data_IF_291221161072
#
_entry.id   IF_291221161072
#
_cell.length_a   1.000
_cell.length_b   1.000
_cell.length_c   1.000
_cell.angle_alpha   90.00
_cell.angle_beta   90.00
_cell.angle_gamma   90.00
#
_symmetry.space_group_name_H-M   'P 1'
#
loop_
_entity.id
_entity.type
_entity.pdbx_description
1 polymer ?
#
# COMPACT_ATOMS: atom_id res chain seq x y z
N UNK A 1 3.76 -0.66 -6.99
CA UNK A 1 4.05 0.59 -6.35
C UNK A 1 4.86 0.46 -4.92
N UNK A 2 5.93 0.78 -4.49
CA UNK A 2 7.18 0.62 -3.28
C UNK A 2 7.52 1.79 -2.95
N UNK A 3 7.11 1.82 -1.29
CA UNK A 3 7.80 2.75 -0.01
C UNK A 3 8.90 2.25 0.34
N UNK A 4 10.10 2.80 -0.21
CA UNK A 4 11.22 2.40 0.26
C UNK A 4 11.67 3.12 1.31
N UNK A 5 10.90 4.07 1.91
CA UNK A 5 11.42 4.88 2.88
C UNK A 5 10.43 4.85 4.06
N UNK A 6 11.23 3.67 4.84
CA UNK A 6 10.19 3.26 5.68
C UNK A 6 10.88 3.41 7.56
N UNK A 7 10.70 3.79 8.20
CA UNK A 7 11.70 3.73 9.65
C UNK A 7 10.49 3.78 10.88
N UNK A 8 10.67 2.64 11.38
CA UNK A 8 9.57 1.84 12.59
C UNK A 8 10.74 2.37 13.83
N UNK A 9 10.65 2.99 14.31
CA UNK A 9 11.38 3.13 15.80
C UNK A 9 10.76 2.08 16.83
N UNK A 10 11.79 1.42 17.49
CA UNK A 10 11.47 0.54 18.68
C UNK A 10 10.44 0.75 19.81
N UNK A 11 9.86 0.15 19.90
CA UNK A 11 8.62 -0.37 20.87
C UNK A 11 7.26 0.92 20.59
N UNK A 12 7.27 0.91 18.98
CA UNK A 12 5.72 2.27 18.45
C UNK A 12 5.07 1.45 17.62
N UNK A 13 3.63 2.26 17.93
CA UNK A 13 2.99 1.87 16.27
C UNK A 13 2.99 3.12 15.72
N UNK A 14 3.37 2.70 14.52
CA UNK A 14 4.22 3.61 13.25
C UNK A 14 3.05 3.71 12.22
N UNK A 15 2.20 4.65 11.87
CA UNK A 15 1.77 4.75 10.80
C UNK A 15 2.21 5.86 9.05
N UNK A 16 2.67 4.64 8.11
CA UNK A 16 3.34 5.42 7.08
C UNK A 16 2.47 5.86 6.01
N UNK A 17 2.77 6.82 5.41
CA UNK A 17 1.73 7.00 3.72
C UNK A 17 2.35 7.23 2.80
N UNK A 18 2.50 6.99 1.46
CA UNK A 18 3.16 6.98 0.49
C UNK A 18 1.58 7.23 -0.91
N UNK A 19 2.30 7.98 -1.61
CA UNK A 19 1.07 8.88 -2.68
C UNK A 19 1.81 8.04 -3.95
N UNK A 20 1.56 7.46 -5.08
CA UNK A 20 1.92 7.51 -6.33
C UNK A 20 0.69 7.90 -7.26
N UNK A 21 1.09 9.02 -8.08
CA UNK A 21 0.09 9.23 -9.08
C UNK A 21 0.67 8.64 -10.26
N UNK A 22 0.01 8.80 -11.29
CA UNK A 22 -0.33 8.14 -12.80
C UNK A 22 -0.33 9.07 -13.88
N UNK A 23 0.49 9.10 -14.69
CA UNK A 23 0.40 9.85 -15.47
C UNK A 23 -0.48 9.95 -17.09
N UNK A 24 -1.00 8.53 -17.18
CA UNK A 24 -2.25 8.27 -18.30
C UNK A 24 -3.04 7.42 -17.37
N UNK A 25 -4.16 7.62 -18.16
CA UNK A 25 -5.64 6.80 -17.95
C UNK A 25 -5.31 5.56 -17.77
N UNK A 26 -5.36 5.18 -16.47
CA UNK A 26 -5.20 3.37 -16.02
C UNK A 26 -6.50 2.80 -15.49
N UNK A 27 -6.04 1.58 -15.77
CA UNK A 27 -7.42 0.37 -15.44
C UNK A 27 -7.33 -0.62 -14.82
N UNK A 28 -7.47 -0.43 -13.26
CA UNK A 28 -6.51 -1.41 -12.28
C UNK A 28 -8.06 -2.66 -12.11
N UNK A 29 -7.27 -4.19 -12.84
CA UNK A 29 -8.42 -5.39 -12.60
C UNK A 29 -7.86 -5.79 -11.37
N UNK A 30 -6.97 -5.89 -10.98
CA UNK A 30 -6.16 -6.67 -9.96
C UNK A 30 -5.49 -5.74 -8.89
N UNK A 31 -5.68 -5.67 -7.18
CA UNK A 31 -4.82 -5.27 -6.11
C UNK A 31 -4.44 -5.97 -4.81
N UNK A 32 -3.13 -6.09 -4.47
CA UNK A 32 -2.78 -6.75 -3.60
C UNK A 32 -1.69 -6.46 -2.67
N UNK A 33 -1.47 -6.00 -1.20
CA UNK A 33 -0.43 -5.37 -0.75
C UNK A 33 0.47 -6.59 -0.50
N UNK A 34 1.54 -6.07 -0.01
CA UNK A 34 2.82 -6.88 0.60
C UNK A 34 3.55 -6.05 1.91
N UNK A 35 3.84 -6.77 2.75
CA UNK A 35 4.70 -6.25 3.86
C UNK A 35 4.58 -7.49 4.94
N UNK A 36 5.51 -7.13 6.00
CA UNK A 36 5.98 -8.31 6.59
C UNK A 36 5.66 -7.97 7.78
N UNK A 37 6.18 -9.00 8.79
CA UNK A 37 4.97 -9.77 10.28
C UNK A 37 4.64 -8.46 11.16
N UNK A 38 5.42 -7.07 10.84
CA UNK A 38 4.76 -5.99 12.08
C UNK A 38 3.31 -5.21 11.18
N UNK A 39 3.31 -5.47 10.34
CA UNK A 39 2.15 -5.00 9.63
C UNK A 39 0.73 -5.53 10.37
N UNK A 40 0.14 -3.82 11.03
CA UNK A 40 -1.25 -4.68 11.21
C UNK A 40 -2.70 -3.91 10.48
N UNK A 41 -2.45 -2.85 9.63
CA UNK A 41 -3.05 -2.87 8.95
C UNK A 41 -2.59 -2.14 7.53
N UNK A 42 -2.97 -2.67 6.27
CA UNK A 42 -2.52 -1.92 4.81
C UNK A 42 -3.64 -1.44 4.53
N UNK A 43 -3.97 -0.07 4.00
CA UNK A 43 -4.88 0.19 3.50
C UNK A 43 -4.88 1.04 1.86
N UNK A 44 -5.66 1.19 1.40
CA UNK A 44 -5.41 1.92 -0.22
C UNK A 44 -6.17 2.81 -0.42
N UNK A 45 -6.36 3.97 -0.88
CA UNK A 45 -7.18 5.37 -0.96
C UNK A 45 -7.19 5.95 -2.53
N UNK A 46 -7.62 6.26 -2.90
CA UNK A 46 -7.91 7.04 -3.97
C UNK A 46 -7.18 8.38 -3.94
N UNK A 47 -6.28 8.71 -4.67
CA UNK A 47 -5.78 10.48 -4.05
C UNK A 47 -6.12 10.90 -5.91
N UNK A 48 -6.67 12.01 -5.19
CA UNK A 48 -7.13 13.12 -6.37
C UNK A 48 -8.61 12.99 -7.13
N UNK A 49 -9.05 13.73 -7.55
CA UNK A 49 -10.43 13.55 -8.12
C UNK A 49 -11.56 13.96 -7.69
N UNK A 50 -13.00 13.41 -8.09
CA UNK A 50 -13.78 13.65 -7.50
C UNK A 50 -14.04 12.05 -6.30
N UNK A 51 -13.56 11.61 -6.59
CA UNK A 51 -13.49 10.42 -5.72
C UNK A 51 -12.16 10.49 -4.43
N UNK A 52 -11.16 11.60 -4.42
CA UNK A 52 -10.61 11.57 -3.79
C UNK A 52 -10.50 10.96 -2.09
N UNK A 53 -9.65 10.30 -1.05
CA UNK A 53 -10.18 9.69 -0.70
C UNK A 53 -10.53 8.33 -0.39
N UNK A 54 -11.14 7.72 -0.91
CA UNK A 54 -12.04 6.42 -1.25
C UNK A 54 -11.38 5.20 -1.05
N UNK A 55 -11.61 4.35 -0.23
CA UNK A 55 -10.88 3.24 0.59
C UNK A 55 -11.32 2.03 -0.50
N UNK A 56 -10.21 1.82 -1.45
CA UNK A 56 -10.27 0.48 -2.23
C UNK A 56 -10.04 -0.56 -1.94
N UNK A 57 -8.60 -0.47 -1.04
CA UNK A 57 -8.46 -1.90 -0.82
C UNK A 57 -7.76 -1.90 0.57
N UNK A 58 -8.38 -2.96 1.27
CA UNK A 58 -7.22 -2.85 3.05
C UNK A 58 -7.45 -4.60 2.99
N UNK A 59 -5.81 -4.86 3.75
CA UNK A 59 -5.66 -6.16 4.22
C UNK A 59 -5.16 -5.91 5.93
N UNK A 60 -5.72 -6.78 6.45
CA UNK A 60 -4.95 -6.62 7.88
C UNK A 60 -4.05 -8.25 8.26
N UNK A 61 -3.94 -8.96 7.16
CA UNK A 61 -3.20 -10.37 7.68
C UNK A 61 -1.99 -9.79 6.29
N UNK A 62 -0.66 -10.04 6.95
CA UNK A 62 0.62 -9.34 6.28
C UNK A 62 1.19 -10.79 5.25
N UNK A 63 0.49 -11.95 5.95
CA UNK A 63 1.29 -13.06 5.44
C UNK A 63 0.05 -13.97 4.32
N UNK A 64 -1.43 -13.67 4.23
CA UNK A 64 -1.99 -13.91 3.22
C UNK A 64 -2.96 -12.72 3.19
N UNK A 65 -2.36 -12.00 2.35
CA UNK A 65 -3.61 -10.24 2.01
C UNK A 65 -4.25 -11.20 1.14
N UNK A 66 -5.58 -10.25 1.14
CA UNK A 66 -6.27 -10.30 -0.04
C UNK A 66 -6.06 -9.84 -1.09
N UNK A 67 -6.09 -10.57 -2.18
CA UNK A 67 -6.07 -10.14 -3.88
C UNK A 67 -7.79 -10.11 -3.69
N UNK A 68 -7.77 -8.17 -4.35
CA UNK A 68 -8.95 -7.64 -4.69
C UNK A 68 -9.03 -7.85 -6.64
N UNK A 69 -9.90 -8.61 -6.97
CA UNK A 69 -10.14 -8.46 -7.96
C UNK A 69 -11.02 -7.77 -8.75
N UNK A 70 -11.14 -6.66 -9.67
CA UNK A 70 -12.46 -5.64 -10.20
C UNK A 70 -12.76 -5.61 -11.51
N UNK A 71 -14.06 -5.54 -11.17
CA UNK A 71 -14.83 -6.00 -12.48
C UNK A 71 -16.37 -5.04 -12.19
N UNK A 72 -16.56 -3.77 -12.33
CA UNK A 72 -16.11 -2.82 -13.50
C UNK A 72 -14.48 -2.22 -12.50
N UNK A 73 -13.15 -2.28 -13.52
CA UNK A 73 -12.01 -1.83 -13.33
C UNK A 73 -12.11 -0.65 -12.59
N UNK A 74 -11.10 -0.50 -11.97
CA UNK A 74 -10.92 0.98 -10.97
C UNK A 74 -9.88 1.79 -11.88
N UNK A 75 -10.56 2.79 -12.41
CA UNK A 75 -10.03 3.71 -13.36
C UNK A 75 -9.10 4.86 -12.70
N UNK A 76 -7.99 5.16 -13.18
CA UNK A 76 -7.57 6.45 -12.73
C UNK A 76 -7.22 7.38 -13.82
N UNK A 77 -7.72 8.69 -13.60
CA UNK A 77 -7.17 9.64 -14.84
C UNK A 77 -5.72 10.04 -14.62
N UNK A 78 -5.26 10.91 -15.49
CA UNK A 78 -4.37 11.32 -15.29
C UNK A 78 -3.65 12.26 -14.68
N UNK A 79 -3.10 12.17 -13.42
CA UNK A 79 -2.64 13.32 -12.21
C UNK A 79 -3.83 12.81 -10.75
N UNK A 80 -4.61 11.69 -11.29
CA UNK A 80 -4.73 10.95 -10.22
C UNK A 80 -3.77 9.43 -9.43
N UNK A 81 -3.92 9.11 -8.40
CA UNK A 81 -3.45 8.18 -7.80
C UNK A 81 -3.95 7.39 -7.24
N UNK A 82 -2.81 6.45 -6.04
CA UNK A 82 -3.33 5.80 -4.93
C UNK A 82 -2.52 6.04 -3.74
N UNK A 83 -3.10 6.39 -2.79
CA UNK A 83 -2.60 6.90 -1.76
C UNK A 83 -2.22 5.59 -0.44
N UNK A 84 -1.27 4.77 -0.57
CA UNK A 84 -0.93 3.63 0.67
C UNK A 84 -0.57 3.96 1.59
N UNK A 85 -1.56 3.71 2.93
CA UNK A 85 -1.21 3.89 4.57
C UNK A 85 -1.20 2.74 4.96
N UNK A 86 -0.22 2.12 5.47
CA UNK A 86 -0.23 1.31 6.06
C UNK A 86 0.54 1.49 8.01
N UNK A 87 0.27 0.61 8.97
CA UNK A 87 0.12 0.80 10.03
C UNK A 87 1.27 -0.33 10.34
N UNK A 88 2.00 -0.31 11.26
CA UNK A 88 3.28 -1.53 11.28
C UNK A 88 3.36 -1.28 13.63
N UNK A 89 3.31 -2.18 13.74
CA UNK A 89 3.72 -2.15 15.54
C UNK A 89 5.00 -3.14 15.49
N UNK A 90 6.07 -2.41 15.65
CA UNK A 90 7.51 -2.47 16.14
C UNK A 90 7.69 -2.60 17.62
N UNK A 91 7.27 -4.22 17.83
CA UNK A 91 7.64 -4.18 19.20
C UNK A 91 9.01 -5.12 19.88
N UNK A 92 9.98 -4.63 18.79
CA UNK A 92 11.33 -4.97 18.93
C UNK A 92 12.38 -3.70 19.62
N UNK A 93 13.33 -3.71 19.99
CA UNK A 93 14.25 -3.18 20.43
C UNK A 93 14.98 -2.28 19.75
N UNK A 94 14.90 -2.55 18.50
CA UNK A 94 15.78 -2.17 17.40
C UNK A 94 14.79 -0.92 16.41
N UNK A 95 15.69 -0.22 15.48
CA UNK A 95 14.46 0.38 14.24
C UNK A 95 14.62 -0.43 13.34
N UNK A 96 13.07 -0.34 12.65
CA UNK A 96 12.96 -1.47 11.75
C UNK A 96 12.91 -0.37 10.45
N UNK A 97 13.70 -0.69 8.61
CA UNK A 97 13.87 -0.23 8.35
C UNK A 97 13.52 -1.20 6.78
N UNK A 98 13.17 -0.15 5.89
CA UNK A 98 12.53 -0.78 4.71
C UNK A 98 13.96 -2.10 4.24
N UNK A 99 13.77 -3.02 3.97
CA UNK A 99 14.53 -4.43 3.33
C UNK A 99 14.13 -5.67 3.02
N UNK A 100 14.80 -6.53 2.63
CA UNK A 100 14.13 -7.57 1.82
C UNK A 100 14.04 -8.80 3.07
N UNK A 101 14.97 -9.16 4.20
CA UNK A 101 14.91 -9.63 5.50
C UNK A 101 13.81 -10.10 5.80
N UNK A 102 13.18 -10.80 6.67
CA UNK A 102 11.75 -11.28 7.18
C UNK A 102 12.33 -10.22 8.47
N UNK A 103 13.65 -9.82 8.95
CA UNK A 103 13.30 -8.81 9.85
C UNK A 103 13.37 -7.38 9.75
N UNK A 104 13.13 -7.16 8.18
CA UNK A 104 12.96 -5.92 7.89
C UNK A 104 11.48 -5.66 7.28
N UNK A 105 10.97 -4.58 6.77
CA UNK A 105 9.79 -4.35 6.47
C UNK A 105 9.28 -4.01 4.89
N UNK A 106 8.22 -4.03 4.63
CA UNK A 106 7.97 -3.74 3.38
C UNK A 106 6.63 -2.59 2.87
N UNK A 107 6.67 -1.81 1.99
CA UNK A 107 5.13 -1.07 1.97
C UNK A 107 4.69 -1.33 0.23
N UNK A 108 4.42 -2.34 0.16
CA UNK A 108 3.94 -2.31 -1.57
C UNK A 108 2.83 -2.85 -1.99
N UNK A 109 2.58 -1.98 -3.20
CA UNK A 109 0.86 -2.37 -3.50
C UNK A 109 1.57 -2.99 -4.82
N UNK A 110 1.05 -4.32 -4.87
CA UNK A 110 1.06 -5.07 -6.39
C UNK A 110 -0.08 -4.95 -7.22
N UNK A 111 -0.38 -4.72 -8.39
CA UNK A 111 -1.78 -5.08 -9.21
C UNK A 111 -1.32 -4.58 -10.67
N UNK A 112 -2.64 -5.31 -11.61
CA UNK A 112 -2.22 -5.68 -12.49
C UNK A 112 -3.68 -4.92 -13.18
N UNK A 113 -2.94 -4.27 -14.32
CA UNK A 113 -3.77 -2.82 -14.84
C UNK A 113 -3.17 -3.11 -16.55
N UNK A 114 -4.17 -2.18 -17.35
CA UNK A 114 -3.93 -1.69 -18.56
C UNK A 114 -3.92 -0.23 -18.71
N UNK A 115 -3.29 -0.05 -20.00
CA UNK A 115 -3.09 1.69 -20.18
C UNK A 115 -4.31 1.93 -21.43
N UNK A 116 -5.38 2.78 -21.30
CA UNK A 116 -6.14 2.87 -22.59
C UNK A 116 -4.88 3.87 -23.40
#
# INVERSE_FOLDING_TARGET
MNNVDINLPPNATTTLNKTFVVDNKVQIFQLFSHAHEHMTEFRVFIDGGPRDGELVYIAYDWEHPPILELNPTLTLEAGQGLRLQATYNNDTNSTINFGFLSSDEMMILFGAYYVD
#
